data_IF_399267657182
#
_entry.id   IF_399267657182
#
_cell.length_a   1.000
_cell.length_b   1.000
_cell.length_c   1.000
_cell.angle_alpha   90.00
_cell.angle_beta   90.00
_cell.angle_gamma   90.00
#
_symmetry.space_group_name_H-M   'P 1'
#
loop_
_entity.id
_entity.type
_entity.pdbx_description
1 polymer ?
#
# COMPACT_ATOMS: atom_id res chain seq x y z
N UNK A 1 -10.32 -0.21 -8.00
CA UNK A 1 -9.12 -0.71 -8.56
C UNK A 1 -8.48 -0.25 -9.65
N UNK A 2 -9.25 1.16 -10.44
CA UNK A 2 -9.16 1.58 -12.06
C UNK A 2 -7.08 1.76 -11.81
N UNK A 3 -6.89 3.14 -11.25
CA UNK A 3 -5.32 3.34 -10.12
C UNK A 3 -4.45 2.01 -10.67
N UNK A 4 -4.72 1.22 -9.78
CA UNK A 4 -3.76 -0.53 -9.84
C UNK A 4 -3.98 -0.99 -11.34
N UNK A 5 -5.19 -1.21 -11.68
CA UNK A 5 -5.02 -1.84 -13.46
C UNK A 5 -4.40 -0.93 -14.12
N UNK A 6 -4.76 0.43 -14.04
CA UNK A 6 -3.63 1.20 -15.14
C UNK A 6 -2.33 1.46 -15.29
N UNK A 7 -1.82 1.25 -13.75
CA UNK A 7 -0.57 0.98 -13.28
C UNK A 7 0.37 -0.32 -14.45
N UNK A 8 -0.96 -1.35 -13.52
CA UNK A 8 -0.68 -2.50 -14.17
C UNK A 8 -0.47 -2.73 -15.65
N UNK A 9 -1.67 -2.22 -17.18
CA UNK A 9 -1.38 -2.07 -17.83
C UNK A 9 -0.52 -1.04 -18.86
N UNK A 10 -0.26 0.18 -18.17
CA UNK A 10 1.21 0.85 -18.31
C UNK A 10 2.58 -0.33 -18.19
N UNK A 11 2.16 -1.43 -17.91
CA UNK A 11 4.19 -1.83 -17.65
C UNK A 11 3.14 -3.16 -18.32
N UNK A 12 4.46 -3.99 -19.42
CA UNK A 12 4.17 -5.54 -19.41
C UNK A 12 4.99 -6.37 -18.03
N UNK A 13 4.61 -5.97 -16.95
CA UNK A 13 4.56 -6.59 -15.62
C UNK A 13 4.66 -7.55 -15.78
N UNK A 14 5.49 -8.55 -16.06
CA UNK A 14 5.94 -10.30 -16.06
C UNK A 14 4.27 -10.66 -16.11
N UNK A 15 4.35 -11.79 -17.13
CA UNK A 15 3.81 -12.44 -17.24
C UNK A 15 3.39 -13.37 -16.12
N UNK A 16 3.81 -13.38 -14.82
CA UNK A 16 3.85 -14.07 -13.78
C UNK A 16 2.87 -13.53 -12.62
N UNK A 17 2.32 -12.27 -13.30
CA UNK A 17 1.11 -11.78 -12.20
C UNK A 17 -0.04 -11.76 -13.11
N UNK A 18 -0.31 -12.42 -14.31
CA UNK A 18 -1.76 -11.86 -14.90
C UNK A 18 -2.04 -13.54 -14.31
N UNK A 19 -1.97 -14.18 -13.26
CA UNK A 19 -2.52 -15.12 -12.75
C UNK A 19 -2.77 -14.85 -10.94
N UNK A 20 -2.15 -13.88 -10.57
CA UNK A 20 -2.54 -13.45 -9.44
C UNK A 20 -4.00 -12.72 -8.89
N UNK A 21 -4.47 -13.07 -8.48
CA UNK A 21 -5.88 -12.95 -8.00
C UNK A 21 -5.74 -10.66 -7.42
N UNK A 22 -6.81 -10.49 -7.69
CA UNK A 22 -7.05 -9.15 -8.03
C UNK A 22 -6.60 -8.88 -6.10
N UNK A 23 -7.15 -9.69 -5.24
CA UNK A 23 -6.56 -9.69 -3.92
C UNK A 23 -5.04 -9.87 -3.82
N UNK A 24 -4.57 -10.41 -3.59
CA UNK A 24 -2.89 -10.67 -4.07
C UNK A 24 -1.81 -9.71 -4.26
N UNK A 25 -2.80 -8.78 -5.04
CA UNK A 25 -1.88 -7.98 -6.09
C UNK A 25 -1.69 -6.28 -5.40
N UNK A 26 -2.85 -6.29 -4.50
CA UNK A 26 -2.46 -4.84 -3.33
C UNK A 26 -1.35 -5.22 -2.58
N UNK A 27 -1.97 -6.49 -2.07
CA UNK A 27 -0.71 -6.97 -0.56
C UNK A 27 0.81 -6.67 -1.26
N UNK A 28 0.89 -7.37 -2.53
CA UNK A 28 2.67 -8.10 -2.89
C UNK A 28 3.25 -6.44 -3.16
N UNK A 29 2.50 -5.91 -4.06
CA UNK A 29 3.05 -4.01 -4.08
C UNK A 29 2.73 -3.53 -2.84
N UNK A 30 2.23 -3.56 -1.96
CA UNK A 30 2.28 -3.32 -0.49
C UNK A 30 3.49 -3.58 -0.08
N UNK A 31 3.73 -4.54 0.00
CA UNK A 31 5.14 -5.25 0.69
C UNK A 31 6.11 -5.09 0.12
N UNK A 32 6.20 -4.53 -1.61
CA UNK A 32 7.39 -4.49 -2.15
C UNK A 32 8.16 -3.01 -1.78
N UNK A 33 6.84 -2.27 -1.84
CA UNK A 33 7.04 -0.36 -1.31
C UNK A 33 7.66 -0.03 -0.42
N UNK A 34 6.54 -0.74 0.69
CA UNK A 34 7.16 -1.19 2.40
C UNK A 34 8.83 -1.38 2.35
N UNK A 35 9.49 -2.32 1.80
CA UNK A 35 11.04 -2.69 1.99
C UNK A 35 11.51 -1.47 0.91
N UNK A 36 11.12 -0.72 0.37
CA UNK A 36 11.39 0.77 -0.47
C UNK A 36 12.14 -0.21 -1.91
N UNK A 37 11.29 -1.45 -2.43
CA UNK A 37 12.40 -2.01 -3.45
C UNK A 37 11.37 -1.28 -4.75
N UNK A 38 12.31 -1.33 -5.42
CA UNK A 38 11.84 -0.96 -7.09
C UNK A 38 10.43 -1.76 -7.40
N UNK A 39 9.57 -1.42 -7.73
CA UNK A 39 8.62 -2.30 -8.57
C UNK A 39 9.53 -2.28 -10.02
N UNK A 40 9.68 -3.36 -10.18
CA UNK A 40 10.26 -3.76 -11.81
C UNK A 40 9.28 -3.15 -13.03
N UNK A 41 9.87 -2.08 -13.41
CA UNK A 41 9.60 -1.02 -14.60
C UNK A 41 10.37 -1.24 -16.02
N UNK A 42 10.42 -2.30 -16.20
CA UNK A 42 10.91 -2.48 -17.65
C UNK A 42 12.18 -1.25 -17.91
N UNK A 43 11.97 -0.43 -19.24
CA UNK A 43 12.27 0.48 -19.67
C UNK A 43 11.96 2.00 -19.58
N UNK A 44 10.86 2.26 -18.50
CA UNK A 44 10.49 3.09 -18.09
C UNK A 44 11.51 4.02 -17.45
N UNK A 45 11.52 5.44 -17.87
CA UNK A 45 11.46 6.90 -17.74
C UNK A 45 11.72 6.97 -15.98
N UNK A 46 12.57 7.85 -15.20
CA UNK A 46 12.65 8.15 -13.69
C UNK A 46 11.16 8.48 -13.89
N UNK A 47 11.11 9.26 -14.50
CA UNK A 47 9.29 10.42 -14.18
C UNK A 47 8.52 9.55 -14.35
N UNK A 48 8.35 8.29 -14.95
CA UNK A 48 7.08 7.26 -15.44
C UNK A 48 7.18 6.51 -13.73
N UNK A 49 8.10 6.44 -13.50
CA UNK A 49 8.31 5.73 -12.42
C UNK A 49 7.80 6.49 -10.79
N UNK A 50 8.14 7.49 -11.17
CA UNK A 50 7.68 8.37 -9.75
C UNK A 50 6.05 8.51 -10.07
N UNK A 51 5.71 8.64 -11.20
CA UNK A 51 4.38 8.70 -11.37
C UNK A 51 3.08 7.64 -11.18
N UNK A 52 3.88 6.42 -11.11
CA UNK A 52 3.34 5.39 -10.95
C UNK A 52 3.49 4.59 -9.64
N UNK A 53 4.48 5.39 -8.93
CA UNK A 53 4.41 5.12 -7.57
C UNK A 53 3.89 5.81 -6.78
N UNK A 54 2.94 6.93 -7.18
CA UNK A 54 2.70 7.90 -6.64
C UNK A 54 1.52 7.29 -7.17
N UNK A 55 0.70 6.78 -8.29
CA UNK A 55 -0.68 6.48 -8.67
C UNK A 55 -0.69 5.02 -7.41
N UNK A 56 -0.06 4.18 -7.49
CA UNK A 56 -0.07 3.19 -6.81
C UNK A 56 -0.39 3.26 -5.04
N UNK A 57 0.49 3.94 -4.51
CA UNK A 57 0.44 5.20 -3.65
C UNK A 57 -0.78 5.26 -2.78
N UNK A 58 -1.17 6.15 -3.75
CA UNK A 58 -2.99 6.87 -4.03
C UNK A 58 -3.85 5.50 -4.08
N UNK A 59 -3.59 4.67 -4.83
CA UNK A 59 -4.94 3.57 -5.50
C UNK A 59 -4.56 2.67 -3.90
N UNK A 60 -3.89 2.28 -2.79
CA UNK A 60 -3.37 1.93 -1.21
C UNK A 60 -4.20 2.56 -0.53
N UNK A 61 -4.11 3.84 -0.35
CA UNK A 61 -5.35 5.12 0.12
C UNK A 61 -6.36 4.31 -0.04
N UNK A 62 -6.82 4.64 -1.05
CA UNK A 62 -8.28 4.50 -1.63
C UNK A 62 -8.86 3.12 -0.87
N UNK A 63 -7.96 2.15 -1.26
CA UNK A 63 -8.63 0.43 -1.24
C UNK A 63 -8.31 0.20 0.37
N UNK A 64 -8.60 0.76 1.71
CA UNK A 64 -8.01 1.12 2.86
C UNK A 64 -9.48 -0.03 3.27
N UNK A 65 -9.64 -1.12 4.09
CA UNK A 65 -10.61 -1.90 4.50
C UNK A 65 -11.88 -0.87 5.57
N UNK A 66 -10.95 0.14 6.25
CA UNK A 66 -11.67 0.77 7.16
C UNK A 66 -11.92 1.88 6.22
N UNK A 67 -13.41 2.47 6.12
CA UNK A 67 -13.64 3.79 5.16
C UNK A 67 -12.94 5.24 6.25
N UNK A 68 -12.75 5.18 7.22
CA UNK A 68 -12.11 6.57 7.93
C UNK A 68 -10.92 6.27 7.48
N UNK A 69 -10.42 5.43 6.54
CA UNK A 69 -8.50 5.56 6.35
C UNK A 69 -8.52 6.34 4.62
N UNK A 70 -9.93 5.92 4.27
CA UNK A 70 -10.09 6.31 3.11
C UNK A 70 -10.20 7.87 2.63
N UNK A 71 -9.07 8.48 1.98
CA UNK A 71 -9.52 10.09 1.38
C UNK A 71 -10.15 10.11 0.75
N UNK A 72 -10.85 11.51 1.31
CA UNK A 72 -12.14 12.23 -0.08
C UNK A 72 -11.29 12.08 -1.40
N UNK A 73 -11.84 12.18 -2.37
CA UNK A 73 -12.20 12.57 -3.99
C UNK A 73 -11.00 13.41 -4.13
N UNK A 74 -11.25 14.71 -3.10
CA UNK A 74 -10.38 15.96 -2.85
C UNK A 74 -9.43 15.60 -2.67
N UNK A 75 -9.02 15.27 -1.53
CA UNK A 75 -7.48 14.95 -1.07
C UNK A 75 -6.82 14.11 -2.28
N UNK A 76 -7.51 13.03 -2.86
CA UNK A 76 -7.33 12.09 -4.03
C UNK A 76 -6.63 12.85 -4.79
N UNK A 77 -7.40 13.85 -5.10
CA UNK A 77 -6.97 14.48 -6.70
C UNK A 77 -5.80 15.37 -6.05
N UNK A 78 -5.64 15.89 -4.81
CA UNK A 78 -4.42 17.01 -4.16
C UNK A 78 -3.05 15.55 -4.30
N UNK A 79 -3.78 14.57 -3.94
CA UNK A 79 -2.34 13.59 -3.69
C UNK A 79 -1.70 13.01 -5.09
N UNK A 80 -2.43 13.55 -6.33
CA UNK A 80 -2.32 13.42 -7.23
C UNK A 80 -1.77 14.19 -8.45
N UNK A 81 -2.13 15.43 -7.89
CA UNK A 81 -1.53 16.71 -8.57
C UNK A 81 -0.49 16.83 -7.75
N UNK A 82 -0.20 16.88 -6.33
CA UNK A 82 0.81 17.28 -5.86
C UNK A 82 2.12 15.78 -6.39
N UNK A 83 3.18 16.61 -5.00
CA UNK A 83 4.99 15.92 -4.70
C UNK A 83 4.68 14.64 -4.41
N UNK A 84 4.57 13.47 -5.10
CA UNK A 84 4.59 11.94 -4.75
C UNK A 84 5.22 11.54 -3.57
N UNK A 85 6.72 12.59 -3.47
CA UNK A 85 7.88 12.24 -2.65
C UNK A 85 7.51 12.23 -1.67
N UNK A 86 6.10 12.90 -1.12
CA UNK A 86 5.63 13.36 0.06
C UNK A 86 4.52 12.52 0.62
N UNK A 87 4.51 11.67 0.00
CA UNK A 87 3.47 10.65 0.25
C UNK A 87 3.74 9.88 0.88
N UNK A 88 3.47 9.50 2.26
CA UNK A 88 3.75 7.93 3.37
C UNK A 88 3.08 6.88 3.03
N UNK A 89 3.54 5.95 3.67
CA UNK A 89 2.73 4.54 2.78
C UNK A 89 1.21 4.33 3.96
N UNK A 90 0.50 4.18 3.40
CA UNK A 90 -0.85 3.79 4.05
C UNK A 90 -0.51 2.59 5.02
N UNK A 91 -1.78 2.55 5.72
CA UNK A 91 -1.96 1.43 6.56
C UNK A 91 -1.73 0.26 6.02
N UNK A 92 -1.12 -0.63 6.64
CA UNK A 92 -1.22 -2.06 5.95
C UNK A 92 -2.95 -2.71 5.48
N UNK A 93 -2.97 -2.94 4.04
CA UNK A 93 -4.79 -2.83 3.49
C UNK A 93 -4.74 -4.55 4.32
N UNK A 94 -5.67 -4.89 5.06
CA UNK A 94 -5.82 -6.38 5.23
C UNK A 94 -5.87 -6.88 6.70
N UNK A 95 -5.14 -5.80 7.09
CA UNK A 95 -4.63 -6.18 8.57
C UNK A 95 -6.56 -6.59 9.43
N UNK A 96 -6.50 -7.81 9.89
CA UNK A 96 -7.40 -7.95 10.66
C UNK A 96 -7.18 -6.95 12.17
N UNK A 97 -8.77 -6.99 12.39
CA UNK A 97 -8.57 -5.68 13.44
C UNK A 97 -8.41 -6.57 14.38
N UNK A 98 -7.60 -8.11 14.66
CA UNK A 98 -7.43 -8.63 16.22
C UNK A 98 -5.54 -8.38 16.17
N UNK A 99 -5.28 -7.81 15.30
CA UNK A 99 -3.58 -8.06 16.04
C UNK A 99 -3.37 -6.54 16.59
N UNK A 100 -3.53 -6.67 17.81
CA UNK A 100 -3.17 -5.64 19.02
C UNK A 100 -1.90 -6.24 19.58
N UNK A 101 -1.00 -5.72 19.87
CA UNK A 101 0.20 -5.92 20.17
C UNK A 101 -0.10 -6.24 21.80
N UNK A 102 -0.20 -7.42 22.30
CA UNK A 102 -0.35 -7.64 24.00
C UNK A 102 0.64 -6.70 24.47
N UNK A 103 0.39 -5.85 25.44
CA UNK A 103 1.38 -5.00 26.44
C UNK A 103 1.64 -6.15 27.08
N UNK A 104 3.29 -6.61 27.25
CA UNK A 104 3.78 -6.90 28.68
C UNK A 104 3.25 -6.47 29.41
N UNK A 105 2.56 -7.39 30.23
CA UNK A 105 2.34 -7.17 31.58
C UNK A 105 3.52 -7.44 32.41
N UNK A 106 4.30 -6.60 33.21
CA UNK A 106 5.80 -6.41 33.96
C UNK A 106 4.86 -6.55 35.11
N UNK A 107 5.31 -7.54 35.82
CA UNK A 107 4.72 -8.35 37.13
C UNK A 107 4.47 -7.60 38.69
N UNK A 108 3.94 -7.85 38.96
CA UNK A 108 4.12 -7.51 40.46
C UNK A 108 3.44 -8.38 41.46
N UNK A 109 4.12 -9.24 42.20
CA UNK A 109 4.07 -10.11 43.46
C UNK A 109 2.99 -9.67 44.25
N UNK A 110 2.82 -10.96 44.48
CA UNK A 110 2.54 -10.95 46.16
C UNK A 110 2.15 -12.72 46.46
N UNK A 111 2.72 -12.73 47.58
CA UNK A 111 3.27 -14.25 48.02
C UNK A 111 1.84 -14.77 49.05
N UNK A 112 2.49 -15.98 49.32
CA UNK A 112 1.63 -16.26 50.75
C UNK A 112 -0.02 -16.51 50.72
N UNK A 113 -0.41 -17.95 50.26
CA UNK A 113 -0.76 -18.96 51.37
C UNK A 113 -1.18 -20.30 50.41
#
# INVERSE_FOLDING_TARGET
MLLLEMARKRKNLNAFVDQRSQIYFPSWVYDQLSKGNNIEMGDASEDERKMLKKMILVALWCMQMKPTHRPSMNTVIEMLEGDGELLEMPPKPFQNPDETPALEDDGIDAEDI
#
